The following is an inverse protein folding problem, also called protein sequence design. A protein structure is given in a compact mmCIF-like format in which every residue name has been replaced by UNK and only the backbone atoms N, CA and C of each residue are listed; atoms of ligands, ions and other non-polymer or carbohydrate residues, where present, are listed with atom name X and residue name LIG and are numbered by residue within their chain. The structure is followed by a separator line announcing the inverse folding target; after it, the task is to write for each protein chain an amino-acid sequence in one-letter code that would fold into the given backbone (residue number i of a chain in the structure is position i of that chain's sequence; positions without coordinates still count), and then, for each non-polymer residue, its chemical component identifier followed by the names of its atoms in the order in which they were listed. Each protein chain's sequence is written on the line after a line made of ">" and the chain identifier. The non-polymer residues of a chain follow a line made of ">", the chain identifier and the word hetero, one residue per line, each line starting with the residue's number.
data_IF_796947786948
#
_entry.id   IF_796947786948
#
_cell.length_a   1.000
_cell.length_b   1.000
_cell.length_c   1.000
_cell.angle_alpha   90.00
_cell.angle_beta   90.00
_cell.angle_gamma   90.00
#
_symmetry.space_group_name_H-M   'P 1'
#
loop_
_entity.id
_entity.type
_entity.pdbx_description
1 polymer ?
#
# COMPACT_ATOMS: atom_id res chain seq x y z
N UNK A 1 -52.04 73.42 21.38
CA UNK A 1 -51.87 71.95 20.29
C UNK A 1 -51.39 70.84 21.26
N UNK A 2 -52.17 70.16 21.40
CA UNK A 2 -51.96 69.12 22.19
C UNK A 2 -51.05 67.75 21.77
N UNK A 3 -49.60 67.42 22.15
CA UNK A 3 -48.81 66.71 21.46
C UNK A 3 -49.18 64.98 22.45
N UNK A 4 -49.84 64.35 22.21
CA UNK A 4 -50.08 63.05 22.73
C UNK A 4 -48.83 61.71 22.10
N UNK A 5 -48.43 61.23 23.39
CA UNK A 5 -46.98 60.51 23.01
C UNK A 5 -47.81 59.23 23.09
N UNK A 6 -47.63 58.49 21.67
CA UNK A 6 -48.07 57.13 21.94
C UNK A 6 -46.52 55.96 22.10
N UNK A 7 -46.96 55.27 23.26
CA UNK A 7 -46.33 54.50 23.41
C UNK A 7 -46.97 52.76 23.07
N UNK A 8 -45.54 51.75 22.54
CA UNK A 8 -45.72 50.88 21.96
C UNK A 8 -45.81 49.76 22.67
N UNK A 9 -46.67 48.93 22.89
CA UNK A 9 -46.77 47.73 23.75
C UNK A 9 -45.80 46.71 23.50
N UNK A 10 -45.03 46.21 23.72
CA UNK A 10 -44.12 44.90 24.05
C UNK A 10 -45.23 43.54 24.04
N UNK A 11 -45.11 42.69 22.62
CA UNK A 11 -45.76 41.37 23.23
C UNK A 11 -44.78 40.24 23.46
N UNK A 12 -45.45 39.45 24.96
CA UNK A 12 -44.37 39.02 25.47
C UNK A 12 -45.36 37.55 25.00
N UNK A 13 -44.86 36.88 23.63
CA UNK A 13 -45.94 35.48 24.23
C UNK A 13 -45.03 34.41 24.96
N UNK A 14 -45.63 34.02 25.93
CA UNK A 14 -44.92 32.85 26.79
C UNK A 14 -45.52 31.06 26.05
N UNK A 15 -44.71 30.35 25.77
CA UNK A 15 -44.88 28.90 24.89
C UNK A 15 -44.64 28.10 26.39
N UNK A 16 -44.97 26.91 27.20
CA UNK A 16 -44.90 26.54 27.98
C UNK A 16 -44.39 25.29 26.82
N UNK A 17 -43.70 24.52 26.97
CA UNK A 17 -43.85 23.22 26.60
C UNK A 17 -42.46 22.35 27.73
N UNK A 18 -43.39 21.48 28.49
CA UNK A 18 -42.44 20.57 29.00
C UNK A 18 -41.53 19.08 28.34
N UNK A 19 -40.46 18.95 27.93
CA UNK A 19 -39.79 18.14 27.93
C UNK A 19 -38.78 17.49 28.83
N UNK A 20 -39.17 16.33 29.74
CA UNK A 20 -38.09 16.31 30.74
C UNK A 20 -37.15 15.16 30.16
N UNK A 21 -36.01 15.72 30.22
CA UNK A 21 -35.36 15.04 29.64
C UNK A 21 -34.12 13.67 30.49
N UNK A 22 -34.17 12.29 30.56
CA UNK A 22 -33.51 11.62 31.50
C UNK A 22 -32.39 11.03 30.52
N UNK A 23 -31.20 11.86 30.59
CA UNK A 23 -30.23 11.37 29.96
C UNK A 23 -29.70 10.67 31.40
N UNK A 24 -28.99 9.55 30.82
CA UNK A 24 -28.16 8.84 31.98
C UNK A 24 -27.10 9.26 31.77
N UNK A 25 -26.61 9.92 33.54
CA UNK A 25 -25.51 9.99 33.44
C UNK A 25 -24.41 9.10 34.13
N UNK A 26 -23.46 8.60 33.58
CA UNK A 26 -21.99 7.76 33.82
C UNK A 26 -20.76 8.86 33.83
N UNK A 27 -20.44 9.12 34.89
CA UNK A 27 -19.16 10.00 35.17
C UNK A 27 -18.46 8.83 34.86
N UNK A 28 -17.10 10.07 34.45
CA UNK A 28 -15.96 9.60 34.36
C UNK A 28 -15.10 9.81 33.05
N UNK A 29 -14.39 10.96 33.32
CA UNK A 29 -12.61 10.85 32.84
C UNK A 29 -12.32 12.98 32.72
N UNK A 30 -12.36 13.48 33.44
CA UNK A 30 -11.91 15.00 33.42
C UNK A 30 -10.41 14.93 33.47
N UNK A 31 -9.48 14.90 32.50
CA UNK A 31 -8.19 15.44 32.33
C UNK A 31 -8.00 16.15 30.61
N UNK A 32 -7.77 17.12 31.12
CA UNK A 32 -6.99 17.94 30.03
C UNK A 32 -7.85 18.65 28.67
N UNK A 33 -8.32 19.74 29.41
CA UNK A 33 -8.87 20.77 28.60
C UNK A 33 -7.88 21.67 28.58
N UNK A 34 -6.99 21.66 27.14
CA UNK A 34 -6.31 22.48 26.91
C UNK A 34 -7.27 23.64 26.14
N UNK A 35 -6.76 25.33 25.49
CA UNK A 35 -7.56 25.71 25.41
C UNK A 35 -7.20 25.78 23.36
N UNK A 36 -8.18 25.56 22.31
CA UNK A 36 -7.70 25.50 20.69
C UNK A 36 -7.54 26.92 20.48
N UNK A 37 -5.78 26.79 20.43
CA UNK A 37 -5.42 27.90 19.58
C UNK A 37 -5.71 27.80 17.85
N UNK A 38 -6.50 28.60 17.54
CA UNK A 38 -7.18 28.90 15.86
C UNK A 38 -6.21 28.10 14.77
N UNK A 39 -5.70 27.04 14.57
CA UNK A 39 -5.33 26.61 13.31
C UNK A 39 -6.30 25.57 13.01
N UNK A 40 -6.62 26.15 12.14
CA UNK A 40 -7.76 25.45 10.90
C UNK A 40 -7.13 25.17 10.20
N UNK A 41 -6.60 24.35 10.33
CA UNK A 41 -5.91 23.89 8.82
C UNK A 41 -7.08 22.63 7.99
N UNK A 42 -7.07 22.60 7.13
CA UNK A 42 -7.83 22.18 6.03
C UNK A 42 -7.70 21.24 5.83
N UNK A 43 -8.75 20.37 5.73
CA UNK A 43 -8.62 18.51 6.22
C UNK A 43 -7.95 18.54 4.53
N UNK A 44 -7.83 19.31 3.40
CA UNK A 44 -7.10 18.47 2.33
C UNK A 44 -5.90 18.56 1.61
N UNK A 45 -5.41 19.31 2.68
CA UNK A 45 -3.91 19.78 2.34
C UNK A 45 -3.15 18.10 3.02
N UNK A 46 -3.78 17.95 4.11
CA UNK A 46 -2.93 16.80 4.79
C UNK A 46 -2.84 15.10 4.06
N UNK A 47 -3.81 15.05 3.43
CA UNK A 47 -3.99 13.68 2.15
C UNK A 47 -2.79 14.09 1.16
N UNK A 48 -2.49 15.02 0.86
CA UNK A 48 -1.05 15.26 -0.79
C UNK A 48 0.16 14.84 -0.26
N UNK A 49 0.37 15.13 0.88
CA UNK A 49 1.37 15.10 1.74
C UNK A 49 2.02 13.72 2.10
N UNK A 50 0.81 12.81 2.24
CA UNK A 50 1.13 11.75 3.10
C UNK A 50 0.64 10.39 1.84
N UNK A 51 0.82 10.87 0.74
CA UNK A 51 0.25 10.05 -0.42
C UNK A 51 1.29 10.34 -1.59
N UNK A 52 2.11 11.08 -1.30
CA UNK A 52 3.28 11.02 -2.54
C UNK A 52 4.63 10.48 -2.19
N UNK A 53 4.80 9.35 -1.30
CA UNK A 53 6.57 9.22 -0.56
C UNK A 53 6.01 7.53 -0.38
N UNK A 54 4.93 6.97 -1.49
CA UNK A 54 5.29 5.72 -1.55
C UNK A 54 4.77 4.81 -2.88
N UNK A 55 6.17 4.97 -4.03
CA UNK A 55 5.62 4.21 -4.74
C UNK A 55 7.17 4.68 -6.00
N UNK A 56 8.30 3.87 -6.45
CA UNK A 56 9.21 4.07 -6.91
C UNK A 56 10.19 5.07 -6.72
N UNK A 57 11.26 5.00 -7.21
CA UNK A 57 12.55 4.05 -7.44
C UNK A 57 13.75 4.45 -7.23
N UNK A 58 14.79 3.73 -7.58
CA UNK A 58 15.48 2.85 -7.14
C UNK A 58 16.46 2.94 -5.85
N UNK A 59 16.95 1.49 -4.57
CA UNK A 59 17.53 1.66 -4.22
C UNK A 59 19.53 1.52 -4.97
N UNK A 60 20.04 2.73 -5.06
CA UNK A 60 21.20 3.27 -5.54
C UNK A 60 21.08 4.36 -5.40
N UNK A 61 21.98 5.58 -4.57
CA UNK A 61 21.98 6.55 -4.91
C UNK A 61 21.86 7.02 -3.50
N UNK A 62 22.31 7.25 -2.24
CA UNK A 62 23.43 7.79 -1.92
C UNK A 62 24.14 6.95 -0.77
N UNK A 63 25.30 5.92 -1.62
CA UNK A 63 26.31 5.33 -0.53
C UNK A 63 27.14 6.50 0.22
N UNK A 64 26.88 7.60 -0.05
CA UNK A 64 27.89 8.93 0.39
C UNK A 64 27.27 9.98 1.41
N UNK A 65 26.22 9.43 2.41
CA UNK A 65 25.95 10.09 3.72
C UNK A 65 27.13 8.98 4.59
N UNK A 66 28.35 9.34 4.21
CA UNK A 66 29.20 9.02 5.58
C UNK A 66 28.98 9.37 6.51
N UNK A 67 28.20 8.59 7.21
CA UNK A 67 27.95 9.01 9.30
C UNK A 67 29.22 9.12 9.41
N UNK A 68 29.15 10.56 10.36
CA UNK A 68 30.66 10.91 10.40
C UNK A 68 30.56 10.73 12.10
N UNK A 69 31.58 9.68 12.29
CA UNK A 69 31.42 9.48 13.80
C UNK A 69 32.23 10.28 14.89
N UNK A 70 31.61 11.04 15.66
CA UNK A 70 32.35 11.92 16.37
C UNK A 70 32.62 10.83 18.09
N UNK A 71 33.40 10.60 18.52
CA UNK A 71 33.39 10.36 19.67
C UNK A 71 32.45 9.21 19.78
N UNK A 72 31.02 10.09 20.52
CA UNK A 72 29.92 9.23 21.09
C UNK A 72 28.82 9.84 20.19
N UNK A 73 28.56 10.33 19.03
CA UNK A 73 27.42 10.48 18.21
C UNK A 73 27.57 10.59 16.60
N UNK A 74 27.02 10.08 16.59
CA UNK A 74 27.03 9.66 14.41
C UNK A 74 26.14 11.02 14.11
N UNK A 75 27.16 11.78 13.42
CA UNK A 75 26.51 13.15 12.42
C UNK A 75 26.15 12.37 11.32
N UNK A 76 24.63 12.81 11.15
CA UNK A 76 24.13 12.37 9.81
C UNK A 76 24.20 13.54 8.81
N UNK A 77 24.87 13.49 7.54
CA UNK A 77 25.24 15.04 7.19
C UNK A 77 23.71 15.25 6.42
N UNK A 78 23.06 16.62 6.41
CA UNK A 78 21.94 16.97 5.80
C UNK A 78 21.98 16.48 4.35
N UNK A 79 20.88 15.98 4.02
CA UNK A 79 20.58 15.43 2.91
C UNK A 79 20.25 16.74 1.55
N UNK A 80 21.02 16.81 0.63
CA UNK A 80 21.26 18.19 -0.08
C UNK A 80 19.97 17.75 -1.11
N UNK A 81 19.63 16.99 -1.57
CA UNK A 81 18.79 16.78 -2.51
C UNK A 81 17.32 17.22 -2.00
N UNK A 82 17.03 16.43 -0.56
CA UNK A 82 15.65 16.85 0.23
C UNK A 82 15.81 18.79 0.73
N UNK A 83 16.63 19.24 0.71
CA UNK A 83 17.04 20.52 1.04
C UNK A 83 16.32 21.29 -0.20
N UNK A 84 16.95 20.98 -1.62
CA UNK A 84 16.37 21.87 -2.36
C UNK A 84 15.50 21.35 -2.97
N UNK A 85 14.97 20.32 -2.89
CA UNK A 85 13.56 20.31 -2.95
C UNK A 85 12.68 21.07 -2.27
N UNK A 86 13.01 21.65 -0.77
CA UNK A 86 12.43 22.11 0.16
C UNK A 86 12.40 23.62 -0.01
N UNK A 87 13.93 23.84 -0.55
CA UNK A 87 13.98 25.30 -0.88
C UNK A 87 13.35 25.67 -1.78
N UNK A 88 13.11 24.89 -3.41
CA UNK A 88 12.45 24.45 -4.52
C UNK A 88 10.74 25.29 -4.06
N UNK A 89 10.26 24.56 -3.69
CA UNK A 89 9.33 24.57 -2.87
C UNK A 89 8.50 25.50 -2.21
N UNK A 90 9.24 25.92 -1.26
CA UNK A 90 9.68 27.17 -0.61
C UNK A 90 9.25 28.39 -1.48
N UNK A 91 10.16 28.34 -2.28
CA UNK A 91 10.22 29.91 -3.44
C UNK A 91 9.47 29.51 -4.27
N UNK A 92 8.66 28.18 -4.81
CA UNK A 92 8.03 28.18 -5.94
C UNK A 92 6.16 28.67 -4.62
N UNK A 93 6.16 28.06 -3.70
CA UNK A 93 4.85 28.69 -2.95
C UNK A 93 5.40 30.29 -2.35
N UNK A 94 6.59 30.98 -2.31
CA UNK A 94 6.77 32.45 -2.19
C UNK A 94 6.07 33.32 -3.26
N UNK A 95 6.36 32.72 -4.48
CA UNK A 95 6.32 32.97 -5.77
C UNK A 95 4.69 33.18 -6.42
N UNK A 96 4.10 32.06 -5.71
CA UNK A 96 2.50 31.90 -6.20
C UNK A 96 1.69 32.73 -4.91
N UNK A 97 1.88 32.41 -3.68
CA UNK A 97 1.79 33.35 -2.75
C UNK A 97 1.73 35.18 -3.16
N UNK A 98 2.72 35.90 -3.76
CA UNK A 98 3.31 36.97 -4.38
C UNK A 98 2.49 37.30 -5.84
N UNK A 99 1.95 36.63 -6.63
CA UNK A 99 1.18 36.46 -7.38
C UNK A 99 -0.23 36.57 -7.36
N UNK A 100 -0.45 35.70 -5.90
CA UNK A 100 -2.15 35.83 -5.50
C UNK A 100 -2.46 37.08 -4.98
N UNK A 101 -1.34 37.50 -4.28
CA UNK A 101 -1.62 38.86 -3.33
C UNK A 101 -1.26 40.25 -4.31
N UNK A 102 -0.76 39.82 -5.40
CA UNK A 102 -0.65 41.11 -6.67
C UNK A 102 -1.97 41.07 -7.15
N UNK A 103 -2.66 39.85 -7.61
CA UNK A 103 -3.73 39.50 -8.34
C UNK A 103 -5.20 39.72 -7.39
N UNK A 104 -4.67 39.95 -6.20
CA UNK A 104 -5.96 40.24 -5.37
C UNK A 104 -5.90 41.65 -4.41
N UNK A 105 -4.66 42.30 -5.11
CA UNK A 105 -4.39 43.78 -4.20
C UNK A 105 -5.37 44.42 -4.86
N UNK A 106 -6.04 44.76 -4.12
CA UNK A 106 -7.64 45.97 -4.62
C UNK A 106 -6.51 47.54 -4.19
N UNK A 107 -6.53 47.46 -5.56
CA UNK A 107 -5.65 48.92 -5.98
C UNK A 107 -6.46 50.05 -6.01
N UNK A 108 -5.89 50.48 -4.57
CA UNK A 108 -6.64 51.81 -4.16
C UNK A 108 -6.14 53.15 -5.06
N UNK A 109 -7.33 53.78 -5.58
CA UNK A 109 -6.88 55.03 -6.51
C UNK A 109 -6.76 56.19 -5.81
N UNK A 110 -6.28 56.76 -5.91
CA UNK A 110 -5.83 58.08 -5.16
C UNK A 110 -6.76 58.92 -5.98
N UNK A 111 -8.23 59.42 -5.70
CA UNK A 111 -9.27 60.30 -6.75
C UNK A 111 -8.79 61.93 -5.95
N UNK A 112 -8.65 62.54 -7.07
CA UNK A 112 -8.45 64.05 -7.01
C UNK A 112 -9.57 64.18 -7.53
N UNK A 113 -10.71 64.19 -7.83
CA UNK A 113 -11.76 65.15 -8.43
C UNK A 113 -13.16 64.71 -8.08
N UNK A 114 -14.00 64.97 -9.39
CA UNK A 114 -15.72 64.67 -8.37
C UNK A 114 -16.08 63.44 -9.34
N UNK A 115 -16.70 62.48 -8.46
CA UNK A 115 -16.76 61.05 -8.47
C UNK A 115 -18.08 61.13 -9.17
N UNK A 116 -17.77 60.51 -11.24
CA UNK A 116 -18.99 60.67 -12.15
C UNK A 116 -18.56 60.71 -13.56
N UNK A 117 -17.89 59.29 -14.15
CA UNK A 117 -17.54 59.12 -15.10
C UNK A 117 -17.25 57.93 -15.34
N UNK A 118 -18.64 56.51 -15.58
CA UNK A 118 -18.75 55.81 -16.45
C UNK A 118 -19.70 56.43 -17.36
N UNK A 119 -19.58 55.80 -18.02
CA UNK A 119 -20.58 55.93 -19.36
C UNK A 119 -21.81 54.99 -19.23
N UNK A 120 -22.12 54.08 -18.22
CA UNK A 120 -22.92 53.49 -17.28
C UNK A 120 -23.93 54.33 -16.47
N UNK A 121 -25.27 54.61 -16.57
CA UNK A 121 -25.89 55.24 -15.19
C UNK A 121 -25.97 54.67 -13.97
N UNK A 122 -25.88 55.38 -12.83
CA UNK A 122 -26.25 54.27 -11.21
C UNK A 122 -27.17 53.37 -11.86
N UNK A 123 -27.84 53.81 -11.74
CA UNK A 123 -29.40 52.69 -12.74
C UNK A 123 -28.70 52.04 -13.11
N UNK A 124 -28.16 52.13 -13.82
CA UNK A 124 -27.59 50.49 -15.25
C UNK A 124 -26.58 49.72 -14.22
N UNK A 125 -25.99 50.08 -13.58
CA UNK A 125 -24.50 49.77 -12.97
C UNK A 125 -25.51 48.78 -11.55
N UNK A 126 -26.78 49.43 -11.19
CA UNK A 126 -27.40 48.65 -10.34
C UNK A 126 -28.22 47.60 -10.66
N UNK A 127 -28.99 47.47 -12.23
CA UNK A 127 -29.85 46.70 -12.73
C UNK A 127 -29.12 45.28 -13.10
N UNK A 128 -27.48 46.18 -13.53
CA UNK A 128 -26.68 44.80 -14.05
C UNK A 128 -25.83 43.92 -12.84
N UNK A 129 -25.79 44.65 -11.84
CA UNK A 129 -25.29 43.98 -10.62
C UNK A 129 -26.44 43.03 -10.09
N UNK A 130 -27.78 43.58 -10.60
CA UNK A 130 -28.90 42.80 -9.73
C UNK A 130 -29.19 41.38 -10.86
N UNK A 131 -28.92 42.00 -12.28
CA UNK A 131 -28.69 40.96 -13.08
C UNK A 131 -27.41 39.58 -13.29
N UNK A 132 -26.73 40.21 -12.79
CA UNK A 132 -25.50 39.17 -12.80
C UNK A 132 -25.11 38.04 -11.45
N UNK A 133 -25.73 38.70 -10.05
CA UNK A 133 -26.02 38.24 -8.91
C UNK A 133 -27.10 37.09 -9.25
N UNK A 134 -26.26 35.58 -8.77
CA UNK A 134 -27.10 34.74 -9.09
C UNK A 134 -27.82 34.60 -8.06
N UNK A 135 -29.58 34.01 -8.21
CA UNK A 135 -30.22 33.68 -7.13
C UNK A 135 -29.58 32.87 -6.48
N UNK A 136 -30.49 32.51 -5.11
CA UNK A 136 -29.83 31.65 -4.08
C UNK A 136 -30.13 30.51 -4.71
N UNK A 137 -31.17 29.90 -5.71
CA UNK A 137 -31.84 28.94 -6.23
C UNK A 137 -30.62 28.59 -6.87
N UNK A 138 -30.23 29.43 -8.34
CA UNK A 138 -28.98 29.21 -9.14
C UNK A 138 -27.07 29.01 -8.60
N UNK A 139 -27.42 29.43 -7.08
CA UNK A 139 -26.57 28.46 -6.45
C UNK A 139 -26.00 27.85 -6.22
N UNK A 140 -27.23 27.35 -4.96
CA UNK A 140 -27.64 25.53 -4.49
C UNK A 140 -27.82 24.97 -6.28
N UNK A 141 -28.09 24.98 -7.12
CA UNK A 141 -28.11 24.51 -7.98
C UNK A 141 -26.63 23.70 -8.52
N UNK A 142 -25.97 24.82 -8.77
CA UNK A 142 -24.39 24.83 -9.01
C UNK A 142 -23.71 24.41 -8.27
N UNK A 143 -24.02 24.51 -6.67
CA UNK A 143 -22.96 23.23 -5.94
C UNK A 143 -23.59 22.53 -5.73
N UNK A 144 -24.64 21.99 -5.79
CA UNK A 144 -24.84 20.70 -6.42
C UNK A 144 -24.29 19.47 -7.08
N UNK A 145 -24.44 20.52 -8.38
CA UNK A 145 -23.88 19.95 -9.64
C UNK A 145 -22.53 19.97 -9.66
N UNK A 146 -21.64 20.27 -8.60
CA UNK A 146 -20.19 20.06 -8.38
C UNK A 146 -19.99 19.46 -7.76
N UNK A 147 -20.72 18.77 -6.94
CA UNK A 147 -20.88 18.15 -5.19
C UNK A 147 -21.28 16.66 -6.29
N UNK A 148 -22.42 16.51 -6.95
CA UNK A 148 -22.67 15.57 -8.04
C UNK A 148 -21.11 14.68 -9.03
N UNK A 149 -20.60 15.93 -9.48
CA UNK A 149 -19.49 16.11 -10.12
C UNK A 149 -18.46 15.10 -9.54
N UNK A 150 -17.79 15.91 -8.78
CA UNK A 150 -17.11 15.22 -7.67
C UNK A 150 -17.33 13.79 -7.11
N UNK A 151 -17.93 13.71 -6.89
CA UNK A 151 -18.82 12.56 -6.07
C UNK A 151 -18.82 11.15 -7.14
N UNK A 152 -19.06 11.47 -9.05
CA UNK A 152 -19.40 10.75 -9.88
C UNK A 152 -17.83 10.17 -10.38
N UNK A 153 -16.97 11.23 -10.37
CA UNK A 153 -14.82 11.04 -10.20
C UNK A 153 -14.90 9.96 -9.18
N UNK A 154 -15.07 10.15 -7.94
CA UNK A 154 -14.13 9.61 -6.50
C UNK A 154 -15.31 8.40 -6.66
N UNK A 155 -16.37 7.54 -7.49
CA UNK A 155 -17.25 6.83 -7.71
C UNK A 155 -16.45 6.16 -8.79
N UNK A 156 -16.26 6.97 -9.82
CA UNK A 156 -15.37 6.25 -10.69
C UNK A 156 -13.75 5.58 -10.81
N UNK A 157 -13.63 6.35 -9.48
CA UNK A 157 -11.60 6.28 -8.97
C UNK A 157 -11.59 4.50 -8.13
N UNK A 158 -12.95 4.61 -7.51
CA UNK A 158 -13.29 3.99 -6.58
C UNK A 158 -13.59 2.16 -7.25
N UNK A 159 -14.18 2.32 -8.38
CA UNK A 159 -14.88 1.20 -9.28
C UNK A 159 -13.53 0.63 -10.02
N UNK A 160 -12.65 1.64 -10.50
CA UNK A 160 -11.25 1.08 -11.09
C UNK A 160 -10.47 0.30 -10.39
N UNK A 161 -10.21 0.83 -9.17
CA UNK A 161 -9.82 0.46 -7.88
C UNK A 161 -10.16 -0.91 -7.36
N UNK A 162 -11.30 -1.07 -7.79
CA UNK A 162 -11.95 -2.56 -7.03
C UNK A 162 -12.07 -3.34 -8.64
N UNK A 163 -11.91 -3.31 -9.61
CA UNK A 163 -12.01 -4.21 -10.63
C UNK A 163 -10.18 -4.61 -10.98
N UNK A 164 -9.26 -3.21 -10.80
CA UNK A 164 -8.37 -3.84 -10.59
C UNK A 164 -7.45 -4.99 -9.63
N UNK A 165 -8.33 -4.99 -8.28
CA UNK A 165 -8.22 -5.58 -7.16
C UNK A 165 -8.70 -6.96 -7.29
N UNK A 166 -9.93 -6.76 -7.84
CA UNK A 166 -10.67 -8.35 -8.45
C UNK A 166 -9.81 -9.28 -9.69
N UNK A 167 -9.83 -8.42 -10.29
CA UNK A 167 -8.20 -9.10 -11.60
C UNK A 167 -7.10 -9.68 -10.89
N UNK A 168 -6.50 -8.91 -10.25
CA UNK A 168 -5.17 -9.04 -9.22
C UNK A 168 -5.20 -10.61 -8.66
N UNK A 169 -6.88 -10.29 -7.79
CA UNK A 169 -6.76 -11.58 -6.90
C UNK A 169 -7.37 -13.00 -7.75
N UNK A 170 -7.87 -12.69 -9.28
CA UNK A 170 -8.54 -14.09 -10.35
C UNK A 170 -6.85 -14.20 -10.88
N UNK A 171 -6.50 -13.27 -11.26
CA UNK A 171 -4.41 -13.90 -11.32
C UNK A 171 -3.79 -14.70 -10.47
N UNK A 172 -4.16 -14.16 -9.24
CA UNK A 172 -3.14 -14.65 -8.40
C UNK A 172 -3.90 -16.29 -7.99
N UNK A 173 -5.02 -16.23 -7.88
CA UNK A 173 -5.94 -17.96 -7.96
C UNK A 173 -5.69 -18.49 -8.82
N UNK A 174 -5.71 -18.16 -10.40
CA UNK A 174 -5.19 -19.22 -11.26
C UNK A 174 -3.98 -19.33 -11.45
N UNK A 175 -2.68 -18.55 -11.06
CA UNK A 175 -1.52 -19.22 -10.42
C UNK A 175 -1.48 -20.14 -9.43
N UNK A 176 -2.03 -20.00 -8.13
CA UNK A 176 -2.27 -21.02 -7.36
C UNK A 176 -2.68 -22.17 -7.30
N UNK A 177 -3.36 -22.57 -8.10
CA UNK A 177 -4.13 -23.48 -9.00
C UNK A 177 -3.20 -24.00 -9.60
N UNK A 178 -2.68 -23.39 -10.44
CA UNK A 178 -1.53 -24.19 -11.32
C UNK A 178 -0.10 -24.57 -10.80
N UNK A 179 0.12 -24.22 -9.93
CA UNK A 179 0.80 -24.52 -8.65
C UNK A 179 0.69 -25.38 -7.56
N UNK A 180 -0.21 -25.40 -7.16
CA UNK A 180 -1.08 -26.92 -6.66
C UNK A 180 -1.26 -27.55 -7.60
N UNK A 181 -1.16 -27.93 -8.97
CA UNK A 181 -1.63 -29.14 -9.80
C UNK A 181 0.02 -29.73 -10.17
N UNK A 182 0.72 -28.29 -10.38
CA UNK A 182 2.34 -28.79 -10.61
C UNK A 182 2.64 -29.63 -9.36
N UNK A 183 2.67 -29.43 -7.87
CA UNK A 183 2.94 -29.96 -6.76
C UNK A 183 2.55 -31.11 -6.82
N UNK A 184 0.82 -31.30 -7.11
CA UNK A 184 0.03 -32.46 -6.66
C UNK A 184 0.40 -33.76 -8.04
N UNK A 185 1.21 -33.19 -8.84
CA UNK A 185 1.62 -34.06 -10.23
C UNK A 185 3.02 -34.78 -9.96
N UNK A 186 3.52 -33.93 -8.90
CA UNK A 186 5.37 -34.04 -8.80
C UNK A 186 5.08 -34.76 -7.62
N UNK A 187 4.23 -34.43 -6.56
CA UNK A 187 3.97 -35.86 -5.47
C UNK A 187 3.83 -36.90 -6.03
N UNK A 188 2.73 -37.22 -7.25
CA UNK A 188 2.30 -38.31 -7.67
C UNK A 188 3.65 -38.99 -8.12
N UNK A 189 4.17 -38.37 -9.05
CA UNK A 189 6.07 -38.76 -9.59
C UNK A 189 6.30 -39.40 -8.53
N UNK A 190 6.67 -38.75 -7.78
CA UNK A 190 7.90 -39.24 -6.56
C UNK A 190 7.32 -40.61 -5.85
N UNK A 191 5.70 -40.35 -5.59
CA UNK A 191 5.33 -41.95 -4.68
C UNK A 191 5.48 -43.03 -5.67
N UNK A 192 5.04 -42.99 -7.00
CA UNK A 192 5.38 -43.78 -8.09
C UNK A 192 6.82 -44.17 -8.13
N UNK A 193 7.23 -43.80 -8.13
CA UNK A 193 9.40 -44.08 -8.30
C UNK A 193 9.59 -44.62 -7.07
N UNK A 194 9.01 -43.98 -5.60
CA UNK A 194 9.27 -44.52 -4.10
C UNK A 194 8.61 -46.12 -4.20
N UNK A 195 7.71 -46.55 -4.92
CA UNK A 195 6.83 -47.66 -4.55
C UNK A 195 7.54 -48.42 -5.62
N UNK A 196 7.60 -48.28 -7.23
CA UNK A 196 8.64 -48.88 -8.02
C UNK A 196 10.10 -48.99 -7.89
N UNK A 197 10.75 -48.34 -6.60
CA UNK A 197 11.90 -48.54 -5.91
C UNK A 197 12.03 -49.49 -5.26
N UNK A 198 10.74 -49.72 -4.38
CA UNK A 198 10.40 -50.71 -3.09
C UNK A 198 9.99 -51.88 -3.90
N UNK A 199 9.19 -52.23 -5.15
CA UNK A 199 8.97 -53.01 -5.56
C UNK A 199 10.36 -53.48 -5.71
N UNK A 200 11.21 -52.95 -6.82
CA UNK A 200 11.97 -53.37 -7.68
C UNK A 200 13.10 -54.46 -6.09
N UNK A 201 13.41 -53.63 -5.18
CA UNK A 201 13.84 -54.09 -4.39
C UNK A 201 13.52 -55.39 -3.65
N UNK A 202 12.07 -55.96 -3.83
CA UNK A 202 11.19 -56.78 -3.11
C UNK A 202 11.67 -57.79 -4.19
N UNK A 203 11.57 -58.00 -5.63
CA UNK A 203 12.02 -58.90 -6.29
C UNK A 203 13.31 -58.81 -6.61
N UNK A 204 14.09 -58.04 -6.45
CA UNK A 204 15.52 -58.75 -6.32
C UNK A 204 15.85 -59.27 -5.39
N UNK A 205 15.45 -59.07 -4.28
CA UNK A 205 15.59 -60.02 -2.72
C UNK A 205 14.98 -61.29 -3.31
N UNK A 206 13.54 -61.01 -3.69
CA UNK A 206 12.95 -62.64 -4.19
C UNK A 206 13.94 -63.48 -5.63
N UNK A 207 14.12 -62.98 -6.60
CA UNK A 207 15.66 -63.82 -7.14
C UNK A 207 16.84 -64.20 -6.39
N UNK A 208 16.91 -63.26 -5.50
CA UNK A 208 18.13 -63.47 -4.79
C UNK A 208 18.20 -65.12 -4.18
N UNK A 209 16.72 -65.28 -3.37
CA UNK A 209 16.27 -66.14 -2.53
C UNK A 209 16.27 -67.62 -3.58
N UNK A 210 15.62 -67.15 -4.77
CA UNK A 210 15.79 -68.11 -6.03
C UNK A 210 17.17 -68.59 -6.22
N UNK A 211 18.14 -67.70 -6.56
CA UNK A 211 19.03 -68.30 -7.15
C UNK A 211 20.50 -68.55 -6.36
N UNK A 212 20.23 -69.04 -5.08
CA UNK A 212 20.74 -69.45 -4.15
C UNK A 212 20.31 -71.46 -3.78
N UNK A 213 19.42 -71.53 -4.04
CA UNK A 213 18.75 -73.10 -4.73
C UNK A 213 19.29 -73.86 -5.49
N UNK A 214 20.18 -73.75 -6.46
CA UNK A 214 20.48 -74.97 -7.62
C UNK A 214 21.90 -75.05 -7.04
N UNK A 215 23.06 -74.51 -6.40
CA UNK A 215 24.23 -75.66 -5.95
C UNK A 215 24.67 -75.85 -4.91
N UNK A 216 23.70 -76.68 -4.06
CA UNK A 216 24.48 -78.02 -2.95
C UNK A 216 23.44 -78.55 -2.39
N UNK A 217 23.65 -79.99 -2.17
CA UNK A 217 23.39 -80.89 -1.65
C UNK A 217 21.87 -80.29 -0.39
N UNK A 218 21.31 -82.07 -0.12
CA UNK A 218 20.14 -81.51 0.89
C UNK A 218 21.14 -81.96 2.32
N UNK A 219 20.86 -81.28 3.38
CA UNK A 219 21.93 -81.59 4.68
C UNK A 219 20.67 -80.92 5.76
N UNK A 220 20.05 -81.73 6.46
CA UNK A 220 20.30 -81.99 7.79
C UNK A 220 19.36 -80.47 8.57
N UNK A 221 18.28 -80.83 9.39
CA UNK A 221 17.11 -80.20 9.90
C UNK A 221 18.54 -79.95 11.57
N UNK A 222 18.07 -78.62 11.73
CA UNK A 222 18.07 -78.47 13.40
C UNK A 222 18.26 -76.82 13.18
N UNK A 223 17.67 -75.92 14.53
CA UNK A 223 17.83 -75.06 15.06
C UNK A 223 16.94 -73.92 14.92
N UNK A 224 15.89 -74.08 15.40
CA UNK A 224 15.44 -72.67 16.43
C UNK A 224 15.55 -71.14 16.04
N UNK A 225 15.09 -70.39 15.63
CA UNK A 225 14.69 -69.55 16.94
C UNK A 225 13.13 -68.95 16.00
N UNK A 226 11.81 -69.05 17.24
CA UNK A 226 10.95 -67.48 16.62
C UNK A 226 11.76 -66.54 17.46
N UNK A 227 11.45 -65.31 16.07
CA UNK A 227 11.82 -64.02 16.90
C UNK A 227 10.80 -62.94 16.19
N UNK A 228 9.44 -63.27 16.88
CA UNK A 228 8.83 -62.15 17.00
C UNK A 228 8.65 -61.25 16.01
N UNK A 229 7.89 -60.98 15.20
CA UNK A 229 7.07 -59.79 14.33
C UNK A 229 6.45 -59.02 14.97
N UNK A 230 7.07 -58.40 16.14
CA UNK A 230 5.64 -57.31 16.47
C UNK A 230 6.07 -56.32 15.86
N UNK A 231 5.08 -55.91 14.88
CA UNK A 231 4.46 -54.86 14.96
C UNK A 231 4.21 -53.76 15.36
N UNK A 232 5.22 -52.86 15.89
CA UNK A 232 5.38 -50.97 16.20
C UNK A 232 4.72 -50.53 15.42
N UNK A 233 3.71 -49.86 15.62
CA UNK A 233 3.23 -48.77 15.15
C UNK A 233 3.98 -47.82 15.25
N UNK A 234 4.39 -46.77 14.01
CA UNK A 234 5.17 -45.60 14.35
C UNK A 234 4.38 -44.78 15.11
N UNK A 235 5.23 -44.74 16.34
CA UNK A 235 5.23 -43.01 17.62
C UNK A 235 4.77 -42.00 16.97
N UNK A 236 3.35 -41.34 16.81
CA UNK A 236 3.81 -40.10 17.06
C UNK A 236 4.39 -39.48 17.41
N UNK A 237 5.63 -39.06 17.61
CA UNK A 237 6.54 -38.25 17.79
C UNK A 237 5.61 -36.34 17.40
N UNK A 238 4.89 -35.72 18.43
CA UNK A 238 5.15 -34.49 18.99
C UNK A 238 5.95 -34.10 19.16
N UNK A 239 6.65 -33.18 18.14
CA UNK A 239 7.94 -32.77 18.49
C UNK A 239 7.60 -31.10 18.23
N UNK A 240 7.23 -30.08 19.52
CA UNK A 240 7.56 -29.11 19.86
C UNK A 240 7.74 -27.87 18.83
N UNK A 241 6.53 -27.17 19.36
CA UNK A 241 6.82 -25.50 18.56
C UNK A 241 8.30 -24.81 18.75
N UNK A 242 9.25 -24.24 17.87
CA UNK A 242 10.06 -22.97 18.33
C UNK A 242 9.41 -22.07 17.93
N UNK A 243 8.80 -21.20 19.00
CA UNK A 243 8.28 -19.94 19.51
C UNK A 243 10.16 -18.88 19.07
N UNK A 244 10.16 -18.83 17.87
CA UNK A 244 11.54 -17.97 18.00
C UNK A 244 11.45 -17.45 16.91
N UNK A 245 11.38 -15.79 17.82
CA UNK A 245 11.11 -14.20 16.84
C UNK A 245 11.99 -13.88 15.70
N UNK A 246 11.69 -13.24 15.57
CA UNK A 246 12.37 -11.30 14.52
C UNK A 246 14.25 -12.02 14.02
N UNK A 247 14.00 -11.60 13.18
CA UNK A 247 15.35 -11.30 11.76
C UNK A 247 16.08 -12.28 11.20
N UNK A 248 15.62 -12.60 9.83
CA UNK A 248 16.27 -13.40 9.25
C UNK A 248 16.11 -12.71 7.87
N UNK A 249 16.31 -11.51 7.44
CA UNK A 249 17.23 -11.12 5.95
C UNK A 249 16.39 -11.10 4.61
N UNK A 250 16.15 -10.08 4.21
CA UNK A 250 15.62 -9.64 2.77
C UNK A 250 15.92 -10.04 1.60
N UNK A 251 16.41 -11.26 1.40
CA UNK A 251 17.15 -11.78 0.67
C UNK A 251 16.79 -13.69 0.12
N UNK A 252 15.57 -13.95 0.36
CA UNK A 252 14.62 -14.80 -0.41
C UNK A 252 14.13 -14.38 -1.61
N UNK A 253 14.43 -14.82 -2.74
CA UNK A 253 14.25 -14.45 -4.09
C UNK A 253 12.56 -15.51 -4.42
N UNK A 254 11.43 -15.08 -4.67
CA UNK A 254 10.52 -16.29 -4.85
C UNK A 254 10.88 -17.24 -6.05
N UNK A 255 10.37 -18.27 -6.04
CA UNK A 255 10.83 -19.63 -6.38
C UNK A 255 10.89 -18.99 -8.12
N UNK A 256 10.22 -18.60 -8.23
CA UNK A 256 10.15 -18.09 -10.05
C UNK A 256 11.29 -17.43 -10.52
N UNK A 257 11.94 -16.84 -9.43
CA UNK A 257 13.07 -15.58 -9.84
C UNK A 257 14.26 -17.09 -9.43
N UNK A 258 14.54 -17.80 -8.70
CA UNK A 258 15.06 -18.64 -8.54
C UNK A 258 15.73 -19.79 -9.99
N UNK A 259 14.50 -20.08 -10.74
CA UNK A 259 14.29 -20.90 -11.62
C UNK A 259 14.56 -19.70 -12.85
N UNK A 260 14.77 -18.64 -13.11
CA UNK A 260 15.08 -17.30 -14.32
C UNK A 260 16.61 -17.22 -13.91
N UNK A 261 17.10 -17.19 -12.54
CA UNK A 261 18.50 -17.26 -12.06
C UNK A 261 19.04 -18.42 -12.48
N UNK A 262 18.80 -19.32 -12.39
CA UNK A 262 19.21 -20.89 -12.56
C UNK A 262 19.24 -20.93 -14.40
N UNK A 263 18.18 -20.34 -15.23
CA UNK A 263 18.44 -20.55 -16.71
C UNK A 263 19.49 -19.74 -16.82
N UNK A 264 19.77 -18.38 -16.47
CA UNK A 264 21.25 -17.84 -17.11
C UNK A 264 21.94 -18.33 -16.34
N UNK A 265 22.26 -18.57 -15.31
CA UNK A 265 23.55 -19.47 -14.65
C UNK A 265 23.98 -20.51 -16.01
N UNK A 266 23.18 -21.60 -16.34
CA UNK A 266 23.19 -22.75 -17.69
C UNK A 266 23.79 -22.12 -18.48
N UNK A 267 23.85 -20.90 -19.18
CA UNK A 267 23.44 -19.79 -20.25
C UNK A 267 24.97 -19.35 -19.94
N UNK A 268 25.38 -18.75 -19.31
CA UNK A 268 26.68 -18.25 -18.23
C UNK A 268 27.22 -18.59 -17.63
N UNK A 269 27.79 -19.71 -17.31
CA UNK A 269 28.65 -20.51 -16.08
C UNK A 269 29.55 -19.79 -15.74
N UNK A 270 30.37 -18.71 -16.33
CA UNK A 270 31.98 -17.97 -16.16
C UNK A 270 30.84 -16.75 -15.65
N UNK A 271 30.08 -16.77 -14.81
CA UNK A 271 29.49 -14.99 -14.49
C UNK A 271 28.65 -15.60 -12.84
N UNK A 272 29.48 -14.50 -12.11
CA UNK A 272 29.07 -14.71 -10.50
C UNK A 272 27.45 -14.73 -10.13
N UNK A 273 27.14 -15.51 -9.66
CA UNK A 273 25.28 -15.29 -9.41
C UNK A 273 24.96 -14.16 -9.05
N UNK A 274 25.57 -13.28 -7.85
CA UNK A 274 25.56 -12.11 -7.81
C UNK A 274 24.91 -11.13 -8.62
N UNK A 275 26.25 -11.20 -9.78
CA UNK A 275 25.96 -10.60 -10.86
C UNK A 275 25.08 -10.73 -12.03
N UNK A 276 24.60 -11.93 -12.10
CA UNK A 276 23.53 -12.51 -13.13
C UNK A 276 22.00 -12.25 -11.74
N UNK A 277 21.96 -11.99 -10.93
CA UNK A 277 21.30 -11.47 -10.01
C UNK A 277 20.87 -9.79 -10.38
N UNK A 278 22.02 -9.21 -10.09
CA UNK A 278 21.82 -7.54 -10.21
C UNK A 278 21.35 -7.63 -11.44
N UNK A 279 21.54 -8.13 -12.59
CA UNK A 279 21.31 -7.78 -13.86
C UNK A 279 19.68 -8.20 -13.84
N UNK A 280 19.45 -9.72 -13.65
CA UNK A 280 17.83 -10.06 -13.57
C UNK A 280 17.05 -8.86 -12.68
N UNK A 281 17.88 -8.31 -11.65
CA UNK A 281 16.37 -7.05 -11.24
C UNK A 281 16.76 -5.93 -11.78
N UNK A 282 17.92 -5.85 -12.78
CA UNK A 282 18.00 -4.59 -13.53
C UNK A 282 16.78 -4.53 -15.03
N UNK A 283 16.64 -5.96 -15.27
CA UNK A 283 15.66 -6.48 -16.59
C UNK A 283 14.31 -7.07 -15.90
N UNK A 284 14.22 -6.61 -14.66
CA UNK A 284 12.51 -6.91 -14.02
C UNK A 284 12.44 -8.47 -14.29
N UNK A 285 13.27 -9.16 -14.49
CA UNK A 285 13.82 -10.53 -14.20
C UNK A 285 13.16 -11.19 -16.07
N UNK A 286 14.15 -10.45 -16.30
CA UNK A 286 13.41 -10.79 -17.95
C UNK A 286 14.89 -11.66 -18.62
N UNK A 287 14.39 -12.79 -18.91
CA UNK A 287 15.77 -13.73 -19.06
C UNK A 287 16.81 -13.53 -20.31
N UNK A 288 15.91 -13.42 -21.49
CA UNK A 288 16.55 -13.01 -22.62
C UNK A 288 16.98 -11.93 -23.20
N UNK A 289 16.47 -11.02 -22.32
CA UNK A 289 17.55 -9.27 -22.70
C UNK A 289 18.27 -9.27 -21.67
N UNK A 290 18.27 -10.00 -20.33
CA UNK A 290 19.66 -10.19 -19.40
C UNK A 290 20.82 -11.00 -20.58
N UNK A 291 20.36 -12.04 -21.30
CA UNK A 291 21.11 -12.99 -21.96
C UNK A 291 22.33 -11.83 -22.87
N UNK A 292 20.83 -10.76 -23.42
CA UNK A 292 21.16 -9.79 -24.47
C UNK A 292 22.52 -8.53 -24.12
N UNK A 293 22.61 -8.29 -22.50
CA UNK A 293 23.12 -7.44 -21.87
C UNK A 293 24.87 -8.62 -21.75
N UNK A 294 24.47 -10.26 -21.24
CA UNK A 294 25.83 -10.48 -20.95
C UNK A 294 26.90 -10.94 -22.23
N UNK A 295 25.90 -10.73 -23.45
CA UNK A 295 26.41 -11.11 -24.80
C UNK A 295 27.64 -10.51 -25.38
N UNK A 296 26.96 -9.28 -25.39
CA UNK A 296 27.47 -7.48 -26.52
C UNK A 296 28.68 -7.54 -25.45
#
# INVERSE_FOLDING_TARGET
>A
MSRSFTSRPTVTHGSRGRGRGTANRIQGNARNTVPPGQYRMDPMQRQEDEQLQEQQAPTQQTQEQRMTYMGGFTMIPPNQRKRQEVTEMAQRETVAYEQHRQQKRQQTFNYVGTVGGGETSIAEAREKAARESPTKAQKLLKEQQRKSEMRKREDEELEKKKEEQRRKAEMSEKKAKEDEKLAEQRWSERMKKTNNAWLNRLERQAAMKTSVTTSSKPGTLDGATNRDFRLTPPTSQSADVPEAGANADNNTLNLGQQIKLKQLQDVCPDFPKESLLEILHQTEFDVEEAIRLLVE
#
